data_IF_470810750922
#
_entry.id   IF_470810750922
#
_cell.length_a   1.000
_cell.length_b   1.000
_cell.length_c   1.000
_cell.angle_alpha   90.00
_cell.angle_beta   90.00
_cell.angle_gamma   90.00
#
_symmetry.space_group_name_H-M   'P 1'
#
loop_
_entity.id
_entity.type
_entity.pdbx_description
1 polymer ?
#
# COMPACT_ATOMS: atom_id res chain seq x y z
N UNK A 1 -19.65 -0.82 31.01
CA UNK A 1 -18.34 -1.78 31.26
C UNK A 1 -16.94 -0.85 31.37
N UNK A 2 -16.39 -0.90 32.58
CA UNK A 2 -15.64 0.42 33.36
C UNK A 2 -14.75 0.77 32.49
N UNK A 3 -14.15 0.42 31.36
CA UNK A 3 -13.22 1.03 30.37
C UNK A 3 -13.98 2.29 29.46
N UNK A 4 -14.85 1.64 29.04
CA UNK A 4 -15.67 3.13 28.37
C UNK A 4 -16.21 4.12 29.32
N UNK A 5 -16.42 4.40 31.01
CA UNK A 5 -17.17 4.89 31.76
C UNK A 5 -15.92 5.75 31.67
N UNK A 6 -14.61 5.41 32.12
CA UNK A 6 -13.68 6.47 32.40
C UNK A 6 -13.39 7.28 31.24
N UNK A 7 -13.60 6.86 29.68
CA UNK A 7 -13.70 7.36 28.56
C UNK A 7 -14.89 8.38 28.55
N UNK A 8 -15.70 8.68 28.73
CA UNK A 8 -16.79 9.32 29.20
C UNK A 8 -16.63 10.24 30.15
N UNK A 9 -16.40 9.94 31.30
CA UNK A 9 -16.15 11.07 32.17
C UNK A 9 -15.23 11.79 31.98
N UNK A 10 -13.75 11.30 31.19
CA UNK A 10 -12.89 12.62 30.35
C UNK A 10 -13.42 12.98 28.97
N UNK A 11 -14.51 12.50 28.36
CA UNK A 11 -15.44 13.55 27.06
C UNK A 11 -16.63 14.55 28.17
N UNK A 12 -16.98 14.01 29.12
CA UNK A 12 -17.68 14.67 29.86
C UNK A 12 -17.28 16.06 30.52
N UNK A 13 -15.51 16.47 30.53
CA UNK A 13 -15.23 17.23 30.55
C UNK A 13 -14.75 18.43 30.13
N UNK A 14 -15.20 18.11 28.47
CA UNK A 14 -15.63 19.39 27.84
C UNK A 14 -14.69 19.21 26.95
N UNK A 15 -15.11 19.97 25.63
CA UNK A 15 -14.21 19.23 24.04
C UNK A 15 -12.61 20.71 24.70
N UNK A 16 -12.54 21.65 25.25
CA UNK A 16 -11.55 22.13 25.43
C UNK A 16 -10.30 20.91 26.41
N UNK A 17 -11.02 20.60 27.79
CA UNK A 17 -10.42 19.43 28.10
C UNK A 17 -10.02 18.03 27.59
N UNK A 18 -10.90 17.81 26.31
CA UNK A 18 -10.55 16.86 25.59
C UNK A 18 -9.08 17.02 25.12
N UNK A 19 -8.94 18.21 24.37
CA UNK A 19 -7.87 18.66 23.94
C UNK A 19 -7.00 18.60 24.14
N UNK A 20 -6.78 18.75 24.98
CA UNK A 20 -5.67 19.00 26.73
C UNK A 20 -5.06 17.99 27.09
N UNK A 21 -6.25 16.94 27.19
CA UNK A 21 -6.24 15.66 27.69
C UNK A 21 -4.47 15.09 27.54
N UNK A 22 -3.47 14.44 27.98
CA UNK A 22 -2.25 13.85 27.67
C UNK A 22 -3.03 12.42 26.82
N UNK A 23 -2.07 12.38 25.89
CA UNK A 23 -2.64 11.33 24.53
C UNK A 23 -3.00 9.61 26.00
N UNK A 24 -1.74 9.22 26.56
CA UNK A 24 -1.62 8.14 27.40
C UNK A 24 -3.03 8.02 28.21
N UNK A 25 -3.64 9.02 28.70
CA UNK A 25 -4.76 8.93 29.24
C UNK A 25 -5.85 8.34 28.73
N UNK A 26 -5.64 8.20 27.50
CA UNK A 26 -7.07 8.01 26.25
C UNK A 26 -6.42 7.00 26.12
N UNK A 27 -5.44 6.62 25.42
CA UNK A 27 -4.66 5.68 24.74
C UNK A 27 -4.74 4.16 26.11
N UNK A 28 -4.59 4.31 27.22
CA UNK A 28 -4.51 3.24 27.99
C UNK A 28 -5.87 2.47 28.41
N UNK A 29 -7.65 3.40 28.02
CA UNK A 29 -8.34 2.97 28.02
C UNK A 29 -8.82 1.83 26.42
N UNK A 30 -8.57 2.84 25.69
CA UNK A 30 -8.41 2.26 23.77
C UNK A 30 -7.75 0.86 23.89
N UNK A 31 -6.38 1.27 24.44
CA UNK A 31 -5.56 -0.23 24.11
C UNK A 31 -6.13 -1.12 24.89
N UNK A 32 -6.71 -0.93 26.26
CA UNK A 32 -7.80 -2.30 26.84
C UNK A 32 -9.39 -2.80 26.04
N UNK A 33 -9.52 -1.95 25.41
CA UNK A 33 -10.73 -2.19 24.39
C UNK A 33 -10.27 -2.88 23.30
N UNK A 34 -9.03 -2.71 22.65
CA UNK A 34 -8.43 -3.48 21.62
C UNK A 34 -8.16 -4.71 22.17
N UNK A 35 -8.02 -4.92 23.08
CA UNK A 35 -7.36 -6.49 24.13
C UNK A 35 -8.42 -6.85 23.91
N UNK A 36 -9.64 -6.67 24.43
CA UNK A 36 -11.31 -7.23 24.43
C UNK A 36 -11.54 -7.65 23.19
N UNK A 37 -11.58 -6.80 22.06
CA UNK A 37 -12.19 -7.50 20.78
C UNK A 37 -10.99 -8.02 20.19
N UNK A 38 -9.84 -8.24 20.17
CA UNK A 38 -8.95 -9.64 19.85
C UNK A 38 -9.46 -10.75 20.63
N UNK A 39 -9.66 -10.56 21.85
CA UNK A 39 -9.60 -11.86 22.33
C UNK A 39 -10.73 -12.36 22.61
N UNK A 40 -12.12 -11.51 22.78
CA UNK A 40 -13.38 -12.10 22.53
C UNK A 40 -13.73 -12.97 21.29
N UNK A 41 -13.77 -14.27 20.90
CA UNK A 41 -14.31 -14.89 19.60
C UNK A 41 -15.96 -14.90 19.51
N UNK A 42 -16.99 -13.80 19.79
CA UNK A 42 -17.96 -13.79 19.65
C UNK A 42 -18.50 -12.55 18.66
N UNK A 43 -19.00 -12.96 17.35
CA UNK A 43 -18.58 -11.98 16.42
C UNK A 43 -19.71 -10.73 16.83
N UNK A 44 -21.37 -11.33 17.49
CA UNK A 44 -22.32 -10.41 17.70
C UNK A 44 -21.57 -9.88 18.87
N UNK A 45 -21.62 -10.56 19.64
CA UNK A 45 -21.05 -9.25 20.82
C UNK A 45 -19.99 -8.44 21.23
N UNK A 46 -19.22 -8.38 20.30
CA UNK A 46 -18.36 -7.52 19.69
C UNK A 46 -18.73 -6.69 18.79
N UNK A 47 -19.87 -6.80 17.90
CA UNK A 47 -20.60 -6.20 17.33
C UNK A 47 -21.72 -5.14 18.05
N UNK A 48 -22.22 -5.59 18.86
CA UNK A 48 -22.99 -5.37 20.08
C UNK A 48 -22.49 -4.23 20.79
N UNK A 49 -21.09 -4.39 21.00
CA UNK A 49 -20.33 -3.32 22.02
C UNK A 49 -19.60 -2.39 20.82
N UNK A 50 -19.01 -2.52 19.89
CA UNK A 50 -18.91 -1.81 18.90
C UNK A 50 -20.03 -0.49 18.47
N UNK A 51 -21.23 -1.24 18.14
CA UNK A 51 -22.08 -0.57 17.72
C UNK A 51 -22.92 0.77 18.96
N UNK A 52 -22.41 -0.18 20.48
CA UNK A 52 -22.97 0.68 21.62
C UNK A 52 -22.11 1.89 21.88
N UNK A 53 -20.68 1.43 21.57
CA UNK A 53 -19.42 2.14 22.34
C UNK A 53 -19.21 2.99 20.53
N UNK A 54 -19.66 3.13 19.51
CA UNK A 54 -18.89 3.66 18.63
C UNK A 54 -19.52 5.64 18.57
N UNK A 55 -20.13 6.02 19.28
CA UNK A 55 -20.66 7.11 19.57
C UNK A 55 -19.21 7.82 20.70
N UNK A 56 -19.10 7.35 21.80
CA UNK A 56 -17.84 7.81 22.65
C UNK A 56 -16.45 7.82 21.79
N UNK A 57 -16.17 6.66 20.86
CA UNK A 57 -15.29 6.74 19.88
C UNK A 57 -14.82 7.66 19.06
N UNK A 58 -16.19 8.04 18.46
CA UNK A 58 -16.25 9.06 17.05
C UNK A 58 -16.05 10.25 18.23
N UNK A 59 -16.13 11.00 19.31
CA UNK A 59 -16.17 11.99 20.02
C UNK A 59 -14.10 12.07 20.03
N UNK A 60 -13.58 11.10 19.97
CA UNK A 60 -12.23 10.76 20.27
C UNK A 60 -11.79 11.31 18.98
N UNK A 61 -12.49 10.40 17.91
CA UNK A 61 -11.99 10.80 16.52
C UNK A 61 -11.77 12.40 16.07
N UNK A 62 -13.14 12.95 16.21
CA UNK A 62 -13.53 14.26 16.37
C UNK A 62 -12.59 15.23 16.83
N UNK A 63 -12.10 15.29 18.15
CA UNK A 63 -11.58 16.21 19.14
C UNK A 63 -9.62 15.71 18.65
N UNK A 64 -9.38 14.61 18.41
CA UNK A 64 -8.35 14.12 18.70
C UNK A 64 -7.66 13.44 17.55
N UNK A 65 -8.28 14.19 16.43
CA UNK A 65 -7.06 13.92 15.15
C UNK A 65 -6.29 14.12 14.82
N UNK A 66 -5.71 15.32 15.34
CA UNK A 66 -4.14 15.85 15.42
C UNK A 66 -3.10 15.11 16.05
N UNK A 67 -3.71 14.10 17.39
CA UNK A 67 -2.96 13.56 17.61
C UNK A 67 -2.61 12.13 17.42
N UNK A 68 -1.43 11.90 16.90
CA UNK A 68 -0.95 10.70 16.63
C UNK A 68 -1.08 9.61 17.29
N UNK A 69 -0.85 9.63 18.49
CA UNK A 69 -0.43 8.61 19.58
C UNK A 69 -1.73 7.84 19.68
N UNK A 70 -2.60 8.88 19.44
CA UNK A 70 -4.51 8.09 19.95
C UNK A 70 -4.78 7.95 19.15
N UNK A 71 -4.66 8.45 17.89
CA UNK A 71 -5.21 7.83 16.39
C UNK A 71 -4.78 6.50 16.06
N UNK A 72 -3.52 6.21 16.51
CA UNK A 72 -2.55 5.12 16.45
C UNK A 72 -3.66 3.98 16.90
N UNK A 73 -4.09 4.10 18.54
CA UNK A 73 -4.71 3.31 19.50
C UNK A 73 -6.24 3.21 19.18
N UNK A 74 -6.72 4.50 18.50
CA UNK A 74 -8.16 3.82 17.83
C UNK A 74 -8.17 3.21 17.20
N UNK A 75 -7.72 3.54 16.03
CA UNK A 75 -7.40 2.64 14.37
C UNK A 75 -7.19 1.13 15.13
N UNK A 76 -6.16 1.10 15.70
CA UNK A 76 -5.84 -0.40 16.55
C UNK A 76 -7.45 -1.20 17.00
N UNK A 77 -7.78 -0.25 17.67
CA UNK A 77 -9.07 -0.77 18.47
C UNK A 77 -10.28 -1.01 17.55
N UNK A 78 -10.75 -0.47 16.33
CA UNK A 78 -11.40 -0.24 15.48
C UNK A 78 -11.17 -1.55 14.53
N UNK A 79 -9.47 -1.32 13.84
CA UNK A 79 -9.18 -3.28 13.03
C UNK A 79 -9.09 -4.05 13.96
N UNK A 80 -9.25 -4.25 15.27
CA UNK A 80 -9.79 -5.46 16.07
C UNK A 80 -10.82 -5.95 16.27
N UNK A 81 -11.48 -4.77 16.38
CA UNK A 81 -13.12 -4.67 16.34
C UNK A 81 -13.50 -5.38 14.60
N UNK A 82 -13.44 -5.05 13.81
CA UNK A 82 -13.70 -5.35 12.12
C UNK A 82 -13.32 -7.02 11.85
N UNK A 83 -12.17 -7.06 12.22
CA UNK A 83 -11.20 -8.42 12.33
C UNK A 83 -12.15 -9.18 13.16
N UNK A 84 -13.03 -9.17 14.34
CA UNK A 84 -13.63 -10.16 14.67
C UNK A 84 -15.11 -10.19 14.52
N UNK A 85 -15.79 -8.96 14.35
CA UNK A 85 -17.15 -8.56 14.19
C UNK A 85 -17.52 -8.84 12.57
N UNK A 86 -16.46 -8.37 11.92
CA UNK A 86 -16.43 -8.98 10.20
C UNK A 86 -17.78 -8.25 9.55
N UNK A 87 -19.04 -9.30 9.27
CA UNK A 87 -20.10 -8.90 8.72
C UNK A 87 -21.27 -8.51 9.58
N UNK A 88 -21.06 -8.80 10.94
CA UNK A 88 -22.05 -8.64 11.81
C UNK A 88 -21.80 -7.19 12.36
N UNK A 89 -21.07 -6.29 12.07
CA UNK A 89 -20.72 -5.11 12.47
C UNK A 89 -22.00 -4.24 11.33
N UNK A 90 -22.24 -4.58 10.82
CA UNK A 90 -23.69 -3.73 10.44
C UNK A 90 -23.28 -2.46 10.02
N UNK A 91 -24.53 -1.70 9.96
CA UNK A 91 -24.18 -0.29 9.54
C UNK A 91 -23.48 0.65 10.46
N UNK A 92 -22.72 0.20 11.23
CA UNK A 92 -21.71 1.19 12.10
C UNK A 92 -20.06 1.28 11.11
N UNK A 93 -20.02 0.65 10.45
CA UNK A 93 -18.81 0.31 9.25
C UNK A 93 -18.90 1.31 8.43
N UNK A 94 -20.15 1.70 7.80
CA UNK A 94 -20.30 2.74 7.12
C UNK A 94 -20.00 4.22 7.74
N UNK A 95 -20.45 4.44 8.86
CA UNK A 95 -20.45 5.72 9.71
C UNK A 95 -19.05 5.78 10.15
N UNK A 96 -18.18 4.47 10.46
CA UNK A 96 -16.79 4.92 10.74
C UNK A 96 -16.09 4.96 9.50
N UNK A 97 -15.97 4.75 8.46
CA UNK A 97 -15.50 4.93 7.05
C UNK A 97 -15.45 6.44 6.68
N UNK A 98 -16.99 6.80 6.91
CA UNK A 98 -16.94 8.36 6.62
C UNK A 98 -16.34 9.37 7.03
N UNK A 99 -16.37 8.84 8.38
CA UNK A 99 -15.89 9.51 9.83
C UNK A 99 -14.18 9.38 9.28
N UNK A 100 -13.19 8.35 9.04
CA UNK A 100 -12.17 7.69 8.47
C UNK A 100 -11.76 9.02 7.23
N UNK A 101 -12.17 9.06 6.25
CA UNK A 101 -11.90 9.85 5.22
C UNK A 101 -12.12 10.87 5.37
N UNK A 102 -12.98 11.70 5.90
CA UNK A 102 -12.82 13.29 6.32
C UNK A 102 -11.54 13.50 7.39
N UNK A 103 -11.79 12.66 8.39
CA UNK A 103 -10.41 12.95 9.05
C UNK A 103 -9.28 12.89 8.50
N UNK A 104 -8.97 11.77 7.90
CA UNK A 104 -7.78 11.47 6.18
C UNK A 104 -7.52 12.53 5.80
N UNK A 105 -8.11 13.17 5.42
CA UNK A 105 -8.22 14.62 4.32
C UNK A 105 -7.82 15.76 4.93
N UNK A 106 -7.82 16.09 6.49
CA UNK A 106 -7.54 16.57 7.26
C UNK A 106 -6.12 16.92 8.37
N UNK A 107 -6.12 16.03 8.69
CA UNK A 107 -4.91 15.71 9.50
C UNK A 107 -3.76 14.67 8.74
N UNK A 108 -4.14 13.85 8.01
CA UNK A 108 -3.23 13.05 6.83
C UNK A 108 -2.61 11.93 7.78
N UNK A 109 -3.16 11.08 8.73
CA UNK A 109 -2.32 10.58 9.93
C UNK A 109 -2.65 8.76 8.48
N UNK A 110 -1.33 8.35 8.33
CA UNK A 110 -0.94 7.23 8.06
C UNK A 110 -2.10 6.28 8.12
N UNK A 111 -2.04 5.57 9.79
CA UNK A 111 -3.39 5.17 10.47
C UNK A 111 -4.92 4.84 10.13
N UNK A 112 -5.22 5.87 9.65
CA UNK A 112 -6.31 5.88 8.56
C UNK A 112 -6.36 5.10 7.12
N UNK A 113 -5.34 5.01 6.29
CA UNK A 113 -5.16 4.35 5.13
C UNK A 113 -5.03 3.19 5.70
N UNK A 114 -4.13 2.52 7.05
CA UNK A 114 -3.99 1.13 7.76
C UNK A 114 -5.47 0.68 7.63
N UNK A 115 -5.91 1.42 8.05
CA UNK A 115 -7.32 0.81 9.08
C UNK A 115 -8.30 0.75 7.80
N UNK A 116 -8.29 1.36 6.88
CA UNK A 116 -9.23 1.20 5.72
C UNK A 116 -8.66 -0.20 4.80
N UNK A 117 -7.00 -0.42 4.86
CA UNK A 117 -7.20 -1.47 4.64
C UNK A 117 -7.11 -3.09 4.88
N UNK A 118 -7.33 -2.38 6.15
CA UNK A 118 -7.74 -4.22 6.80
C UNK A 118 -9.43 -3.93 6.56
N UNK A 119 -10.29 -2.89 6.83
CA UNK A 119 -11.54 -3.04 6.42
C UNK A 119 -11.45 -3.76 4.78
N UNK A 120 -11.20 -3.31 3.86
CA UNK A 120 -10.85 -3.75 2.62
C UNK A 120 -10.87 -5.41 2.51
N UNK A 121 -9.89 -5.75 3.44
CA UNK A 121 -9.30 -7.46 3.48
C UNK A 121 -10.85 -8.09 3.99
N UNK A 122 -11.57 -7.53 4.46
CA UNK A 122 -12.98 -8.55 5.49
C UNK A 122 -14.28 -8.05 4.28
N UNK A 123 -14.09 -6.90 3.88
CA UNK A 123 -15.65 -6.16 3.22
C UNK A 123 -15.46 -6.04 1.67
N UNK A 124 -14.21 -6.01 1.51
CA UNK A 124 -13.83 -5.85 0.12
C UNK A 124 -14.73 -6.50 -1.61
N UNK A 125 -14.97 -8.07 -1.19
CA UNK A 125 -15.91 -8.62 -1.63
C UNK A 125 -17.08 -8.54 -1.44
N UNK A 126 -17.68 -7.69 -0.60
CA UNK A 126 -19.38 -7.66 0.12
C UNK A 126 -19.79 -6.93 -0.77
N UNK A 127 -20.93 -6.98 -1.26
CA UNK A 127 -21.54 -6.10 -2.70
C UNK A 127 -22.32 -5.23 -1.89
N UNK A 128 -22.97 -6.01 -0.51
CA UNK A 128 -23.53 -4.35 0.58
C UNK A 128 -22.66 -3.17 0.70
N UNK A 129 -21.34 -3.72 0.63
CA UNK A 129 -20.38 -2.34 1.11
C UNK A 129 -19.55 -1.83 0.06
N UNK A 130 -20.13 -2.19 -1.22
CA UNK A 130 -19.32 -1.64 -2.67
C UNK A 130 -19.49 -0.60 -2.68
N UNK A 131 -20.42 0.58 -2.54
CA UNK A 131 -20.77 1.86 -2.78
C UNK A 131 -19.94 2.81 -2.06
N UNK A 132 -20.17 2.49 -0.63
CA UNK A 132 -19.03 3.34 0.48
C UNK A 132 -17.82 3.09 0.57
N UNK A 133 -17.31 1.73 0.21
CA UNK A 133 -16.36 1.35 -0.01
C UNK A 133 -15.18 1.87 -1.52
N UNK A 134 -16.32 2.17 -2.37
CA UNK A 134 -15.66 2.92 -3.84
C UNK A 134 -15.80 4.29 -3.91
N UNK A 135 -16.66 4.91 -2.84
CA UNK A 135 -16.58 6.30 -2.41
C UNK A 135 -14.68 6.48 -1.43
N UNK A 136 -15.00 5.46 -0.29
CA UNK A 136 -13.31 5.75 0.33
C UNK A 136 -12.19 5.15 -0.25
N UNK A 137 -12.02 4.58 -1.27
CA UNK A 137 -10.81 4.14 -1.81
C UNK A 137 -10.77 5.70 -2.99
N UNK A 138 -11.90 6.07 -3.46
CA UNK A 138 -11.41 7.54 -4.44
C UNK A 138 -10.87 8.67 -3.70
N UNK A 139 -11.73 8.52 -2.11
CA UNK A 139 -11.99 9.96 -1.22
C UNK A 139 -9.83 9.50 -1.06
N UNK A 140 -9.55 8.65 -0.22
CA UNK A 140 -7.87 8.18 0.23
C UNK A 140 -6.99 8.94 -1.06
N UNK A 141 -7.45 8.08 -1.92
CA UNK A 141 -6.22 7.98 -2.95
C UNK A 141 -6.09 9.43 -3.81
N UNK A 142 -7.15 9.93 -3.89
CA UNK A 142 -6.93 11.30 -5.10
C UNK A 142 -6.81 11.81 -3.77
N UNK A 143 -6.80 12.22 -2.65
CA UNK A 143 -6.14 12.93 -2.01
C UNK A 143 -4.36 12.64 -1.43
N UNK A 144 -4.18 11.57 -1.42
CA UNK A 144 -2.60 10.80 -0.66
C UNK A 144 -2.14 10.94 -2.44
N UNK A 145 -2.37 10.91 -3.44
CA UNK A 145 -1.44 11.31 -4.62
C UNK A 145 -1.51 12.82 -4.98
N UNK A 146 -2.07 13.33 -4.18
CA UNK A 146 -1.65 15.01 -4.39
C UNK A 146 -0.76 15.24 -3.25
N UNK A 147 -0.51 14.55 -2.33
CA UNK A 147 0.38 14.24 -1.06
C UNK A 147 1.81 13.89 -2.15
N UNK A 148 1.69 12.98 -2.27
CA UNK A 148 3.05 12.19 -2.49
C UNK A 148 3.15 12.36 -4.09
N UNK A 149 3.68 13.29 -4.84
CA UNK A 149 3.72 14.00 -6.11
C UNK A 149 5.71 14.02 -6.83
N UNK A 150 6.40 13.75 -5.50
CA UNK A 150 7.90 14.08 -6.31
C UNK A 150 8.12 12.70 -4.77
N UNK A 151 9.89 12.34 -5.13
CA UNK A 151 10.46 11.53 -4.28
C UNK A 151 10.68 12.10 -2.99
N UNK A 152 10.59 13.47 -2.76
CA UNK A 152 10.91 14.48 -1.58
C UNK A 152 9.46 14.20 -0.38
N UNK A 153 8.66 14.50 -1.53
CA UNK A 153 7.34 14.09 -0.68
C UNK A 153 6.70 12.62 0.48
N UNK A 154 7.43 11.61 -0.53
CA UNK A 154 7.67 10.25 -0.15
C UNK A 154 8.80 10.40 0.88
N UNK A 155 9.76 10.82 0.94
CA UNK A 155 10.90 10.68 1.90
C UNK A 155 10.29 11.45 3.38
N UNK A 156 9.88 12.38 3.07
CA UNK A 156 9.29 13.44 3.84
C UNK A 156 7.69 12.37 4.92
N UNK A 157 7.18 11.37 3.94
CA UNK A 157 6.26 11.12 4.71
C UNK A 157 5.88 9.19 4.32
N UNK A 158 7.22 8.82 5.01
CA UNK A 158 7.31 7.31 4.39
C UNK A 158 6.17 6.68 4.84
N UNK A 159 5.62 6.83 6.20
CA UNK A 159 4.37 6.01 6.72
C UNK A 159 2.96 6.06 6.30
N UNK A 160 2.98 7.23 5.52
CA UNK A 160 1.64 7.69 4.17
C UNK A 160 2.02 6.49 2.92
N UNK A 161 3.27 6.83 2.56
CA UNK A 161 3.87 6.06 1.02
C UNK A 161 3.15 4.44 1.45
N UNK A 162 3.81 4.29 2.42
CA UNK A 162 3.92 2.61 3.09
C UNK A 162 1.99 1.93 2.85
N UNK A 163 1.45 2.83 3.99
CA UNK A 163 -0.03 2.56 4.12
C UNK A 163 -0.85 2.68 2.86
N UNK A 164 -0.33 3.65 2.14
CA UNK A 164 -1.39 3.77 0.84
C UNK A 164 -1.03 2.70 -0.26
N UNK A 165 0.04 2.52 0.10
CA UNK A 165 0.72 1.39 -1.01
C UNK A 165 -0.17 0.18 -0.91
N UNK A 166 0.49 -0.57 0.41
CA UNK A 166 -0.54 -1.30 1.03
C UNK A 166 -2.22 -1.40 1.15
N UNK A 167 -2.86 -0.65 1.21
CA UNK A 167 -4.22 -0.09 1.11
C UNK A 167 -4.24 -0.69 -1.05
N UNK A 168 -3.70 0.10 -1.78
CA UNK A 168 -3.54 -0.38 -2.97
C UNK A 168 -3.60 -2.04 -3.77
N UNK A 169 -2.50 -2.28 -2.47
CA UNK A 169 -2.31 -4.02 -2.79
C UNK A 169 -3.88 -4.64 -2.04
N UNK A 170 -4.25 -4.13 -1.17
CA UNK A 170 -5.49 -4.61 -0.91
C UNK A 170 -6.43 -4.43 -1.79
N UNK A 171 -6.68 -3.66 -2.57
CA UNK A 171 -7.71 -3.36 -3.53
C UNK A 171 -7.93 -4.07 -4.58
N UNK A 172 -6.37 -4.51 -5.07
CA UNK A 172 -6.24 -5.14 -6.06
C UNK A 172 -6.78 -6.88 -6.08
N UNK A 173 -5.91 -6.87 -4.63
CA UNK A 173 -6.60 -8.63 -4.06
C UNK A 173 -7.92 -8.72 -3.78
N UNK A 174 -8.86 -7.58 -3.14
CA UNK A 174 -9.99 -8.39 -2.50
C UNK A 174 -11.03 -7.66 -3.35
N UNK A 175 -11.02 -6.44 -3.98
CA UNK A 175 -12.14 -5.90 -4.26
C UNK A 175 -11.63 -4.92 -5.91
N UNK A 176 -10.80 -5.77 -6.60
CA UNK A 176 -10.21 -4.84 -7.81
C UNK A 176 -11.60 -4.44 -8.74
N UNK A 177 -12.93 -4.54 -8.56
CA UNK A 177 -14.02 -4.28 -9.16
C UNK A 177 -14.24 -2.63 -8.95
N UNK A 178 -14.06 -2.69 -7.31
CA UNK A 178 -14.34 -1.18 -7.47
C UNK A 178 -13.31 -0.18 -7.33
N UNK A 179 -11.84 -0.59 -7.73
CA UNK A 179 -10.74 -0.01 -8.15
C UNK A 179 -10.02 0.31 -9.40
N UNK A 180 -9.66 -1.05 -10.16
CA UNK A 180 -9.09 -1.00 -11.45
C UNK A 180 -9.65 -0.29 -12.39
N UNK A 181 -11.18 -0.42 -12.39
CA UNK A 181 -11.87 0.59 -13.44
C UNK A 181 -12.14 1.65 -13.24
N UNK A 182 -11.21 2.45 -12.03
CA UNK A 182 -11.63 3.82 -12.40
C UNK A 182 -10.68 4.55 -12.55
N UNK A 183 -10.42 5.84 -12.76
CA UNK A 183 -9.43 6.96 -13.36
C UNK A 183 -8.41 6.89 -12.00
N UNK A 184 -8.42 6.62 -10.94
CA UNK A 184 -7.36 7.01 -9.73
C UNK A 184 -6.57 5.56 -10.06
N UNK A 185 -6.92 4.64 -10.50
CA UNK A 185 -6.35 3.34 -10.87
C UNK A 185 -4.87 3.95 -11.64
N UNK A 186 -4.96 4.83 -12.62
CA UNK A 186 -3.71 4.89 -13.43
C UNK A 186 -2.82 5.84 -12.95
N UNK A 187 -3.99 6.88 -12.23
CA UNK A 187 -2.89 7.83 -11.64
C UNK A 187 -2.24 7.04 -10.67
N UNK A 188 -2.56 6.16 -9.58
CA UNK A 188 -1.88 5.33 -8.51
C UNK A 188 -0.69 4.75 -9.62
N UNK A 189 -0.80 4.45 -10.56
CA UNK A 189 0.52 3.97 -10.95
C UNK A 189 1.47 5.20 -11.43
N UNK A 190 1.31 5.98 -11.82
CA UNK A 190 2.15 6.87 -11.90
C UNK A 190 2.75 7.60 -10.55
N UNK A 191 1.66 7.71 -9.48
CA UNK A 191 2.33 7.67 -8.07
C UNK A 191 2.84 6.84 -7.61
N UNK A 192 3.23 5.56 -7.89
CA UNK A 192 4.16 4.27 -7.72
C UNK A 192 5.35 4.92 -8.46
N UNK A 193 5.41 4.55 -9.60
CA UNK A 193 6.60 5.51 -10.38
C UNK A 193 7.50 6.47 -10.19
N UNK A 194 6.55 7.32 -9.47
CA UNK A 194 7.50 8.26 -8.61
C UNK A 194 7.84 8.42 -7.28
N UNK A 195 7.65 7.44 -6.53
CA UNK A 195 8.05 7.24 -5.61
C UNK A 195 8.89 5.72 -5.41
N UNK A 196 8.86 4.76 -6.80
CA UNK A 196 8.99 3.36 -5.64
C UNK A 196 10.43 3.34 -5.67
N UNK A 197 11.58 4.14 -5.74
CA UNK A 197 13.28 4.55 -5.39
C UNK A 197 13.40 5.48 -4.30
N UNK A 198 12.59 5.19 -3.43
CA UNK A 198 12.50 5.89 -1.92
C UNK A 198 13.45 5.18 -0.93
N UNK A 199 14.17 6.02 -0.56
CA UNK A 199 15.34 5.09 0.49
C UNK A 199 14.64 4.47 1.85
N UNK A 200 12.87 4.30 1.88
CA UNK A 200 12.50 3.87 3.13
C UNK A 200 11.61 2.15 2.61
N UNK A 201 12.39 1.48 4.10
CA UNK A 201 12.36 -0.16 3.40
C UNK A 201 10.98 -0.30 3.01
N UNK A 202 9.95 -0.66 4.02
CA UNK A 202 8.66 -0.14 4.13
C UNK A 202 8.07 -0.39 3.11
N UNK A 203 8.40 0.86 2.90
CA UNK A 203 7.61 2.21 1.90
C UNK A 203 7.73 1.54 0.53
N UNK A 204 8.92 1.30 0.17
CA UNK A 204 9.59 0.79 -1.17
C UNK A 204 8.64 -0.67 -1.42
N UNK A 205 9.17 -1.69 -0.43
CA UNK A 205 8.48 -2.77 -0.33
C UNK A 205 6.73 -2.88 -0.88
N UNK A 206 5.71 -1.72 -0.42
CA UNK A 206 4.95 -1.91 -0.36
C UNK A 206 4.61 -1.07 -1.93
N UNK A 207 5.03 -0.74 -2.20
CA UNK A 207 5.00 -0.01 -3.45
C UNK A 207 5.15 -1.00 -4.73
N UNK A 208 6.34 -1.43 -4.62
CA UNK A 208 6.41 -2.75 -5.06
C UNK A 208 5.87 -3.96 -5.45
N UNK A 209 5.29 -4.51 -3.89
CA UNK A 209 4.55 -5.44 -3.93
C UNK A 209 2.62 -4.93 -4.55
N UNK A 210 2.44 -3.52 -4.91
CA UNK A 210 1.46 -3.18 -5.46
C UNK A 210 1.41 -2.81 -6.96
N UNK A 211 2.73 -2.72 -7.46
CA UNK A 211 3.18 -2.91 -8.94
C UNK A 211 2.93 -4.63 -9.29
N UNK A 212 3.58 -5.62 -8.70
CA UNK A 212 3.68 -7.10 -8.98
C UNK A 212 1.81 -7.61 -8.85
N UNK A 213 1.49 -7.00 -7.67
CA UNK A 213 0.10 -7.60 -7.42
C UNK A 213 -0.45 -7.70 -8.84
N UNK A 214 -0.58 -5.88 -9.33
CA UNK A 214 -1.39 -5.25 -10.59
C UNK A 214 -0.98 -6.36 -11.64
N UNK A 215 0.37 -6.71 -11.85
CA UNK A 215 0.81 -7.92 -13.26
C UNK A 215 0.17 -9.04 -12.86
N UNK A 216 0.00 -9.64 -11.38
CA UNK A 216 -0.38 -10.84 -11.16
C UNK A 216 -1.92 -10.91 -11.04
N UNK A 217 -2.99 -9.88 -10.79
CA UNK A 217 -4.04 -10.30 -11.45
C UNK A 217 -4.23 -10.11 -12.62
N UNK A 218 -3.28 -9.35 -13.85
CA UNK A 218 -4.08 -9.21 -14.84
C UNK A 218 -3.95 -10.71 -15.56
N UNK A 219 -2.90 -12.12 -14.90
CA UNK A 219 -2.72 -13.07 -15.35
C UNK A 219 -3.30 -13.82 -14.84
N UNK A 220 -3.88 -13.83 -13.69
CA UNK A 220 -4.56 -14.87 -12.91
C UNK A 220 -6.22 -14.55 -13.76
N UNK A 221 -6.64 -16.40 -13.46
CA UNK A 221 -7.80 -16.41 -14.20
C UNK A 221 -9.27 -16.01 -13.71
N UNK A 222 -8.70 -15.39 -12.59
CA UNK A 222 -9.70 -14.48 -11.92
C UNK A 222 -10.03 -12.67 -12.50
N UNK A 223 -8.89 -12.77 -12.55
CA UNK A 223 -8.61 -11.44 -13.07
C UNK A 223 -8.39 -10.86 -14.83
N UNK A 224 -8.84 -12.11 -15.54
CA UNK A 224 -8.80 -11.48 -17.02
C UNK A 224 -10.16 -11.18 -17.43
N UNK A 225 -10.69 -10.29 -16.88
CA UNK A 225 -11.48 -9.14 -17.21
C UNK A 225 -11.08 -8.30 -16.98
N UNK A 226 -9.76 -7.93 -16.18
CA UNK A 226 -8.95 -6.53 -15.62
C UNK A 226 -7.94 -6.84 -16.99
N UNK A 227 -7.64 -7.75 -17.51
CA UNK A 227 -6.12 -7.90 -17.89
C UNK A 227 -5.89 -6.85 -18.89
N UNK A 228 -6.72 -6.84 -19.94
CA UNK A 228 -6.90 -5.47 -21.00
C UNK A 228 -6.85 -4.34 -20.51
N UNK A 229 -7.46 -3.69 -19.72
CA UNK A 229 -7.31 -2.57 -18.91
C UNK A 229 -6.33 -1.97 -18.16
N UNK A 230 -5.59 -3.22 -17.68
CA UNK A 230 -3.99 -3.04 -16.81
C UNK A 230 -3.14 -3.07 -18.30
N UNK A 231 -3.19 -4.11 -18.89
CA UNK A 231 -2.16 -3.96 -19.94
C UNK A 231 -2.24 -2.56 -20.81
N UNK A 232 -3.06 -2.19 -20.93
CA UNK A 232 -3.43 -0.92 -22.25
C UNK A 232 -2.61 0.00 -20.93
N UNK A 233 -3.18 0.60 -19.72
CA UNK A 233 -2.60 1.70 -18.83
C UNK A 233 -0.94 1.27 -18.75
N UNK A 234 -0.59 -0.08 -18.52
CA UNK A 234 0.69 -0.39 -18.20
C UNK A 234 1.53 -0.20 -19.48
N UNK A 235 1.18 -0.77 -20.46
CA UNK A 235 1.99 -0.30 -21.75
C UNK A 235 2.32 0.99 -22.15
N UNK A 236 1.56 1.89 -21.69
CA UNK A 236 1.63 3.11 -22.08
C UNK A 236 3.22 3.46 -20.79
N UNK A 237 3.00 2.81 -19.65
CA UNK A 237 3.91 3.66 -18.94
C UNK A 237 5.45 2.43 -18.80
N UNK A 238 5.05 1.64 -19.82
CA UNK A 238 6.42 0.33 -20.00
C UNK A 238 7.58 0.98 -19.97
N UNK A 239 8.16 1.31 -20.78
CA UNK A 239 9.25 1.78 -21.09
C UNK A 239 10.06 2.71 -19.57
N UNK A 240 9.09 3.78 -19.44
CA UNK A 240 9.30 4.30 -17.95
C UNK A 240 9.37 3.24 -16.85
N UNK A 241 8.57 2.43 -16.49
CA UNK A 241 8.45 1.59 -15.79
C UNK A 241 9.87 0.05 -15.84
N UNK A 242 10.22 -0.31 -16.95
CA UNK A 242 11.31 -0.84 -17.20
C UNK A 242 12.13 0.05 -16.91
N UNK A 243 12.54 1.27 -17.42
CA UNK A 243 13.90 2.45 -16.81
C UNK A 243 14.14 1.98 -15.21
N UNK A 244 12.94 2.28 -14.78
CA UNK A 244 13.14 2.80 -12.97
C UNK A 244 13.19 1.33 -12.51
N UNK A 245 13.25 0.00 -12.65
CA UNK A 245 13.43 -1.30 -12.19
C UNK A 245 14.45 -1.38 -12.50
N UNK A 246 14.99 -0.97 -13.79
CA UNK A 246 15.93 -1.77 -13.99
C UNK A 246 17.38 -0.31 -13.18
N UNK A 247 17.08 0.75 -13.46
CA UNK A 247 18.08 1.60 -12.27
C UNK A 247 17.74 1.03 -10.61
N UNK A 248 16.75 0.85 -10.55
CA UNK A 248 16.55 0.16 -9.04
C UNK A 248 17.43 -0.82 -8.68
N UNK A 249 17.49 -2.37 -9.64
CA UNK A 249 18.49 -3.47 -9.87
C UNK A 249 19.54 -2.86 -10.09
N UNK A 250 20.33 -1.76 -10.45
CA UNK A 250 21.83 -1.30 -10.94
C UNK A 250 22.20 -0.54 -9.57
N UNK A 251 21.91 0.18 -9.07
CA UNK A 251 22.10 0.60 -8.13
C UNK A 251 21.28 2.00 -7.34
N UNK A 252 20.30 2.06 -7.75
CA UNK A 252 19.16 3.57 -7.28
C UNK A 252 18.48 2.93 -6.40
N UNK A 253 18.19 1.55 -5.73
CA UNK A 253 17.97 0.63 -4.59
C UNK A 253 18.73 -0.28 -3.63
N UNK A 254 18.59 0.45 -2.77
CA UNK A 254 20.09 -0.92 -1.74
C UNK A 254 19.45 -2.69 -2.15
N UNK A 255 20.92 -3.13 -2.07
CA UNK A 255 20.73 -4.93 -2.49
C UNK A 255 19.70 -5.67 -1.55
N UNK A 256 19.18 -5.00 -0.24
CA UNK A 256 17.78 -5.90 0.36
C UNK A 256 16.91 -5.83 -0.26
N UNK A 257 16.81 -5.06 -1.17
CA UNK A 257 15.46 -4.97 -2.54
C UNK A 257 15.72 -5.39 -3.32
N UNK A 258 16.90 -6.39 -3.71
CA UNK A 258 16.64 -6.95 -5.23
C UNK A 258 15.84 -8.07 -5.48
N UNK A 259 15.34 -8.85 -4.28
CA UNK A 259 14.43 -9.53 -4.55
C UNK A 259 13.24 -9.38 -5.15
N UNK A 260 12.35 -8.69 -4.20
CA UNK A 260 10.96 -7.23 -4.65
C UNK A 260 11.10 -6.70 -6.33
N UNK A 261 12.57 -6.04 -6.64
CA UNK A 261 12.76 -5.54 -7.60
C UNK A 261 12.55 -6.35 -8.96
N UNK A 262 13.38 -7.84 -8.79
CA UNK A 262 13.91 -9.06 -9.57
C UNK A 262 12.31 -9.30 -9.45
N UNK A 263 11.34 -9.87 -8.95
CA UNK A 263 9.76 -9.69 -8.97
C UNK A 263 9.18 -9.07 -10.08
N UNK A 264 9.26 -7.74 -9.95
CA UNK A 264 8.86 -7.43 -10.63
C UNK A 264 8.64 -6.84 -12.14
N UNK A 265 10.56 -6.97 -12.13
CA UNK A 265 11.60 -7.60 -13.68
C UNK A 265 10.34 -8.39 -14.07
N UNK A 266 10.13 -9.49 -12.93
CA UNK A 266 9.78 -10.67 -14.08
C UNK A 266 8.40 -10.96 -14.32
N UNK A 267 7.66 -10.14 -13.52
CA UNK A 267 6.34 -9.99 -13.93
C UNK A 267 5.95 -8.85 -15.16
N UNK A 268 6.85 -8.08 -15.08
CA UNK A 268 6.71 -7.44 -16.35
C UNK A 268 6.99 -7.96 -17.45
N UNK A 269 8.02 -8.69 -17.47
CA UNK A 269 8.88 -9.72 -18.31
C UNK A 269 7.66 -10.61 -19.30
N UNK A 270 7.06 -10.90 -18.15
CA UNK A 270 6.00 -12.17 -18.79
C UNK A 270 4.64 -11.85 -19.09
N UNK A 271 4.40 -10.38 -18.65
CA UNK A 271 3.10 -10.08 -19.14
C UNK A 271 3.10 -8.94 -20.79
N UNK A 272 4.37 -8.53 -20.88
CA UNK A 272 5.00 -7.96 -22.41
C UNK A 272 5.97 -8.56 -23.05
N UNK A 273 6.27 -9.32 -22.86
CA UNK A 273 7.53 -10.31 -23.92
C UNK A 273 8.57 -9.06 -24.58
N UNK A 274 8.07 -9.39 -25.80
CA UNK A 274 8.90 -8.61 -26.63
C UNK A 274 9.12 -6.58 -26.10
N UNK A 275 8.16 -6.56 -26.21
CA UNK A 275 8.08 -5.26 -25.59
C UNK A 275 8.89 -5.03 -24.40
N UNK A 276 8.65 -5.66 -23.16
CA UNK A 276 9.83 -5.67 -22.32
C UNK A 276 11.44 -5.71 -23.03
N UNK A 277 11.56 -6.49 -23.81
CA UNK A 277 12.97 -6.76 -24.49
C UNK A 277 13.18 -5.37 -25.07
N UNK A 278 12.33 -4.63 -25.49
CA UNK A 278 12.47 -4.19 -26.71
C UNK A 278 12.76 -2.56 -25.74
N UNK A 279 12.11 -2.35 -24.68
CA UNK A 279 12.13 -1.28 -23.50
C UNK A 279 13.59 -1.38 -22.79
N UNK A 280 14.31 -2.33 -22.52
CA UNK A 280 15.39 -3.30 -21.66
C UNK A 280 16.29 -2.77 -22.86
N UNK A 281 16.42 -3.18 -23.92
CA UNK A 281 17.48 -2.74 -24.59
C UNK A 281 17.81 -1.10 -24.80
N UNK A 282 16.84 -0.53 -24.70
CA UNK A 282 16.26 0.87 -25.36
C UNK A 282 17.37 1.64 -23.76
N UNK A 283 16.78 0.90 -22.19
CA UNK A 283 17.58 1.34 -21.63
C UNK A 283 18.95 0.90 -20.96
N UNK A 284 19.15 -0.37 -21.27
CA UNK A 284 20.69 -0.91 -21.36
C UNK A 284 21.79 0.09 -22.45
N UNK A 285 21.39 0.17 -23.18
CA UNK A 285 22.00 1.09 -24.50
C UNK A 285 22.71 2.63 -23.82
N UNK A 286 21.54 3.28 -22.80
CA UNK A 286 21.68 4.54 -21.70
C UNK A 286 23.19 3.97 -20.81
N UNK A 287 23.39 3.16 -20.64
CA UNK A 287 24.55 2.45 -19.62
C UNK A 287 25.91 2.48 -19.96
N UNK A 288 27.19 3.52 -19.61
CA UNK A 288 28.33 3.39 -20.33
C UNK A 288 28.67 2.24 -20.67
N UNK A 289 29.60 1.57 -21.73
CA UNK A 289 30.10 0.32 -21.73
C UNK A 289 31.45 0.27 -20.55
N UNK A 290 31.71 1.51 -20.13
CA UNK A 290 32.91 1.36 -18.53
C UNK A 290 32.25 0.45 -17.59
N UNK A 291 30.47 0.77 -17.53
CA UNK A 291 30.03 0.35 -16.34
C UNK A 291 29.08 -1.57 -16.60
N UNK A 292 29.01 -1.76 -18.13
CA UNK A 292 28.33 -2.73 -18.02
C UNK A 292 28.52 -2.88 -19.56
N UNK A 293 29.43 -4.04 -19.97
CA UNK A 293 30.21 -3.71 -21.28
C UNK A 293 29.20 -5.29 -22.07
N UNK A 294 29.54 -5.04 -23.46
CA UNK A 294 29.03 -5.96 -24.90
C UNK A 294 28.46 -7.24 -24.21
N UNK A 295 29.11 -7.62 -23.80
CA UNK A 295 28.76 -9.31 -23.15
C UNK A 295 28.39 -9.43 -22.26
N UNK A 296 28.19 -8.19 -20.74
CA UNK A 296 26.46 -8.14 -20.19
C UNK A 296 25.71 -7.86 -20.20
N UNK A 297 25.68 -6.68 -21.53
CA UNK A 297 24.17 -6.57 -22.19
C UNK A 297 23.93 -7.61 -22.54
N UNK A 298 24.60 -8.28 -23.57
CA UNK A 298 23.63 -9.43 -24.25
C UNK A 298 23.31 -10.63 -22.78
N UNK A 299 24.25 -10.70 -22.04
CA UNK A 299 23.56 -11.22 -21.06
C UNK A 299 22.12 -10.99 -20.15
N UNK A 300 22.21 -9.75 -19.98
CA UNK A 300 20.62 -9.15 -19.22
C UNK A 300 19.52 -9.18 -20.13
N UNK A 301 20.25 -9.32 -21.52
CA UNK A 301 18.88 -9.67 -22.78
C UNK A 301 18.46 -10.66 -22.86
N UNK A 302 19.18 -11.71 -22.66
CA UNK A 302 18.99 -13.82 -22.25
C UNK A 302 18.21 -13.56 -21.16
N UNK A 303 18.60 -13.10 -19.72
CA UNK A 303 17.61 -13.25 -18.45
C UNK A 303 16.51 -12.56 -19.10
N UNK A 304 16.30 -11.53 -19.28
CA UNK A 304 14.54 -11.24 -19.95
C UNK A 304 14.20 -11.91 -20.62
N UNK A 305 14.62 -12.83 -21.47
CA UNK A 305 13.94 -13.17 -22.87
C UNK A 305 13.39 -14.58 -21.90
N UNK A 306 14.68 -15.39 -21.09
CA UNK A 306 14.38 -16.60 -20.60
C UNK A 306 13.03 -16.13 -19.03
N UNK A 307 13.06 -15.22 -18.54
CA UNK A 307 11.85 -14.49 -17.65
C UNK A 307 10.34 -14.49 -18.57
N UNK A 308 10.77 -14.28 -20.01
CA UNK A 308 9.33 -13.69 -20.87
C UNK A 308 9.28 -15.65 -20.96
N UNK A 309 9.94 -16.49 -21.67
CA UNK A 309 9.77 -17.67 -21.57
C UNK A 309 9.07 -18.73 -21.11
N UNK A 310 8.81 -17.80 -19.50
CA UNK A 310 8.42 -18.62 -17.67
C UNK A 310 9.43 -19.02 -16.93
N UNK A 311 10.68 -18.88 -16.92
CA UNK A 311 11.78 -19.40 -16.21
C UNK A 311 11.35 -18.87 -14.47
N UNK A 312 11.95 -20.36 -14.09
CA UNK A 312 11.48 -19.76 -12.54
C UNK A 312 12.39 -18.50 -11.32
N UNK A 313 11.64 -18.17 -10.91
CA UNK A 313 12.13 -16.70 -9.91
C UNK A 313 13.62 -17.03 -9.15
N UNK A 314 13.44 -17.90 -8.45
CA UNK A 314 14.56 -18.29 -7.78
C UNK A 314 15.91 -18.18 -9.16
N UNK A 315 16.19 -18.98 -9.98
CA UNK A 315 16.99 -19.05 -11.14
C UNK A 315 17.58 -17.92 -11.75
N UNK A 316 16.22 -16.78 -11.49
CA UNK A 316 15.92 -14.92 -12.25
C UNK A 316 16.98 -13.90 -11.27
N UNK A 317 16.25 -14.13 -9.84
CA UNK A 317 16.97 -13.39 -8.78
C UNK A 317 18.08 -13.41 -8.97
N UNK A 318 18.81 -14.86 -8.64
CA UNK A 318 20.97 -15.02 -8.68
C UNK A 318 20.88 -14.25 -10.10
N UNK A 319 21.00 -14.34 -10.94
CA UNK A 319 21.02 -14.19 -12.27
C UNK A 319 21.22 -12.50 -11.97
N UNK A 320 19.58 -11.97 -11.74
CA UNK A 320 19.55 -10.35 -11.56
C UNK A 320 20.57 -10.32 -10.24
N UNK A 321 20.93 -10.41 -9.53
CA UNK A 321 22.16 -10.25 -8.53
C UNK A 321 23.20 -10.17 -9.11
N UNK A 322 23.68 -11.32 -9.94
CA UNK A 322 25.00 -10.54 -10.62
C UNK A 322 25.57 -9.48 -11.12
N UNK A 323 23.82 -9.04 -12.22
CA UNK A 323 23.84 -8.20 -12.91
C UNK A 323 24.43 -6.72 -11.96
N UNK A 324 23.26 -7.36 -11.15
CA UNK A 324 23.46 -6.15 -9.52
C UNK A 324 24.74 -5.93 -9.44
N UNK A 325 25.21 -6.57 -8.68
CA UNK A 325 26.78 -6.96 -8.36
C UNK A 325 27.64 -6.08 -9.62
N UNK A 326 27.84 -6.64 -10.72
CA UNK A 326 28.73 -5.80 -11.64
C UNK A 326 28.60 -4.47 -11.97
N UNK A 327 27.26 -3.96 -12.15
CA UNK A 327 26.49 -2.49 -12.08
C UNK A 327 27.18 -1.51 -10.53
N UNK A 328 27.07 -2.23 -9.45
CA UNK A 328 27.82 -1.84 -8.38
C UNK A 328 29.44 -1.61 -8.48
N UNK A 329 30.04 -2.57 -9.01
CA UNK A 329 31.74 -2.48 -8.32
C UNK A 329 32.17 -1.72 -8.96
N UNK A 330 31.60 -0.98 -10.07
CA UNK A 330 32.20 0.30 -10.50
C UNK A 330 32.37 1.70 -9.56
N UNK A 331 31.41 1.41 -8.95
CA UNK A 331 31.39 2.55 -6.83
C UNK A 331 32.76 2.31 -6.76
N UNK A 332 33.19 0.94 -6.92
CA UNK A 332 34.67 0.77 -5.71
C UNK A 332 35.90 1.75 -6.19
N UNK A 333 36.00 2.29 -7.57
CA UNK A 333 36.91 2.78 -8.30
C UNK A 333 37.35 4.17 -8.06
N UNK A 334 35.69 4.89 -7.50
CA UNK A 334 35.97 6.18 -7.42
C UNK A 334 35.37 7.08 -6.27
N UNK A 335 36.62 6.23 -5.31
CA UNK A 335 36.65 6.91 -3.97
C UNK A 335 38.39 6.87 -4.09
#
# INVERSE_FOLDING_TARGET
MPIINSLQEIIQQGESALQQVPARHLTVHIDRLSTIFSNVKLPEVVAEAVNRYWPTLKIIFDHRAWDTRTMESLCRSCKFAVRTCGRSMGITIGAMLLEIQTLYQQHNQSCFLYLSSEVIKIFGSDPSCASYLTCLIQTLFNHTIQLLRTIQDFTARPDIADDCFLLASRCIRYCPDLFVPTEIFPRLVDCAMAGVTIQHREACKSILCFLSDTFDLAKSPEGEKYRDLINTIVLQRGATLARIMIASLTGALPSGRLEEVSYVLLSLSRAFGGNMLNWTRDCIALIPPQALTDSERSRFLTIISDASSGSSLGSLTDRFAEISEVCRRNKAVQD
#
